data_IF_355183308162
#
_entry.id   IF_355183308162
#
_cell.length_a   1.000
_cell.length_b   1.000
_cell.length_c   1.000
_cell.angle_alpha   90.00
_cell.angle_beta   90.00
_cell.angle_gamma   90.00
#
_symmetry.space_group_name_H-M   'P 1'
#
loop_
_entity.id
_entity.type
_entity.pdbx_description
1 polymer ?
#
# COMPACT_ATOMS: atom_id res chain seq x y z
N UNK A 1 53.03 -15.49 24.47
CA UNK A 1 52.62 -15.27 23.11
C UNK A 1 51.81 -14.79 23.44
N UNK A 2 51.85 -13.76 22.59
CA UNK A 2 51.25 -12.07 22.28
C UNK A 2 49.78 -12.46 21.15
N UNK A 3 49.01 -12.17 21.60
CA UNK A 3 47.50 -12.68 20.77
C UNK A 3 47.63 -10.56 20.67
N UNK A 4 47.57 -10.70 18.72
CA UNK A 4 47.82 -9.18 18.51
C UNK A 4 45.51 -8.71 18.13
N UNK A 5 45.09 -8.29 18.84
CA UNK A 5 43.80 -8.10 19.00
C UNK A 5 43.61 -7.36 17.28
N UNK A 6 42.41 -7.87 16.80
CA UNK A 6 42.16 -7.23 15.20
C UNK A 6 41.47 -5.97 15.50
N UNK A 7 41.80 -4.99 15.36
CA UNK A 7 40.80 -3.35 15.76
C UNK A 7 40.04 -3.70 14.81
N UNK A 8 38.82 -3.49 14.72
CA UNK A 8 37.37 -3.05 13.82
C UNK A 8 37.57 -1.90 13.54
N UNK A 9 38.20 -1.00 13.47
CA UNK A 9 37.38 0.60 13.37
C UNK A 9 36.24 0.60 12.90
N UNK A 10 35.31 0.83 13.61
CA UNK A 10 33.81 1.44 13.31
C UNK A 10 34.22 2.84 13.20
N UNK A 11 34.24 3.14 11.56
CA UNK A 11 33.83 5.00 11.30
C UNK A 11 32.98 4.60 11.32
N UNK A 12 31.73 5.54 12.16
CA UNK A 12 30.42 6.23 12.17
C UNK A 12 30.31 6.47 11.07
N UNK A 13 29.02 5.97 10.14
CA UNK A 13 28.71 6.85 8.98
C UNK A 13 28.13 8.00 9.87
N UNK A 14 28.04 8.82 9.03
CA UNK A 14 27.74 10.26 9.28
C UNK A 14 26.22 10.22 8.58
N UNK A 15 25.10 10.31 9.70
CA UNK A 15 23.66 10.18 9.35
C UNK A 15 23.69 11.59 8.65
N UNK A 16 23.87 11.50 7.53
CA UNK A 16 23.12 13.07 7.22
C UNK A 16 21.87 12.97 7.71
N UNK A 17 21.28 13.44 8.48
CA UNK A 17 20.18 14.12 8.98
C UNK A 17 19.28 14.38 7.38
N UNK A 18 18.97 13.60 6.57
CA UNK A 18 17.46 14.44 5.25
C UNK A 18 17.08 14.81 6.05
N UNK A 19 16.58 15.96 6.10
CA UNK A 19 14.86 17.08 5.98
C UNK A 19 13.77 15.86 6.22
N UNK A 20 13.65 15.46 6.96
CA UNK A 20 11.83 14.68 6.52
C UNK A 20 11.13 15.54 6.01
N UNK A 21 11.16 15.41 5.08
CA UNK A 21 9.96 16.13 4.34
C UNK A 21 8.68 15.40 4.48
N UNK A 22 7.91 16.47 5.01
CA UNK A 22 6.55 16.19 5.64
C UNK A 22 5.17 16.12 4.47
N UNK A 23 4.65 14.95 4.33
CA UNK A 23 3.70 14.44 3.16
C UNK A 23 2.93 15.83 3.04
N UNK A 24 2.62 16.79 2.79
CA UNK A 24 1.63 18.05 2.81
C UNK A 24 0.23 17.52 1.68
N UNK A 25 -0.47 18.70 1.90
CA UNK A 25 -1.38 18.58 1.15
C UNK A 25 -1.14 19.14 -0.56
N UNK A 26 -0.25 20.30 0.18
CA UNK A 26 0.74 20.96 -1.65
C UNK A 26 1.33 19.78 -1.85
N UNK A 27 2.36 18.95 -1.86
CA UNK A 27 2.95 18.23 -2.03
C UNK A 27 2.10 17.05 -2.68
N UNK A 28 1.30 16.61 -2.15
CA UNK A 28 0.16 15.57 -2.62
C UNK A 28 -0.65 16.27 -4.09
N UNK A 29 -0.84 17.58 -3.81
CA UNK A 29 -1.72 18.33 -5.33
C UNK A 29 -0.84 18.38 -6.20
N UNK A 30 0.45 18.66 -6.03
CA UNK A 30 1.61 18.75 -7.08
C UNK A 30 1.59 17.05 -8.04
N UNK A 31 1.60 16.18 -6.60
CA UNK A 31 1.83 14.67 -7.20
C UNK A 31 0.36 14.48 -7.99
N UNK A 32 -0.80 14.48 -7.59
CA UNK A 32 -1.98 14.27 -7.86
C UNK A 32 -2.18 15.07 -9.69
N UNK A 33 -1.21 16.21 -9.84
CA UNK A 33 -1.40 16.95 -11.04
C UNK A 33 -1.04 15.92 -12.16
N UNK A 34 -0.19 15.58 -11.78
CA UNK A 34 0.82 13.98 -12.57
C UNK A 34 0.48 12.73 -12.96
N UNK A 35 -1.15 12.62 -12.16
CA UNK A 35 -1.78 11.04 -12.59
C UNK A 35 -2.78 11.39 -13.80
N UNK A 36 -2.78 10.71 -14.57
CA UNK A 36 -3.95 10.56 -15.35
C UNK A 36 -5.34 10.56 -15.10
N UNK A 37 -5.51 10.15 -13.53
CA UNK A 37 -6.72 9.53 -12.53
C UNK A 37 -6.67 10.58 -11.70
N UNK A 38 -7.74 11.06 -11.75
CA UNK A 38 -8.40 11.85 -10.32
C UNK A 38 -8.08 10.72 -9.01
N UNK A 39 -6.85 10.85 -8.16
CA UNK A 39 -6.87 9.51 -7.05
C UNK A 39 -7.73 10.26 -5.75
N UNK A 40 -8.36 11.26 -5.79
CA UNK A 40 -9.38 12.06 -4.88
C UNK A 40 -10.37 10.58 -4.24
N UNK A 41 -10.55 10.42 -2.75
CA UNK A 41 -11.50 10.12 -2.28
C UNK A 41 -12.91 10.66 -2.79
N UNK A 42 -13.83 9.74 -2.73
CA UNK A 42 -15.35 10.94 -2.31
C UNK A 42 -15.37 11.68 -1.02
N UNK A 43 -15.41 12.75 -1.16
CA UNK A 43 -15.52 13.55 0.10
C UNK A 43 -16.73 13.16 0.46
N UNK A 44 -18.08 12.34 0.07
CA UNK A 44 -19.30 12.16 0.88
C UNK A 44 -19.27 11.25 1.55
N UNK A 45 -18.48 10.31 1.64
CA UNK A 45 -18.36 9.23 2.22
C UNK A 45 -18.20 9.23 3.72
N UNK A 46 -19.67 9.06 4.50
CA UNK A 46 -19.57 8.97 5.52
C UNK A 46 -19.63 7.43 6.56
N UNK A 47 -18.45 7.96 7.72
CA UNK A 47 -18.05 6.32 8.29
C UNK A 47 -18.84 6.27 9.71
N UNK A 48 -19.74 7.12 9.80
CA UNK A 48 -20.40 7.33 11.05
C UNK A 48 -21.93 7.16 10.68
N UNK A 49 -22.67 6.48 11.54
CA UNK A 49 -23.70 6.61 11.84
C UNK A 49 -24.31 7.29 12.58
N UNK A 50 -26.46 7.96 12.72
CA UNK A 50 -26.43 8.96 13.30
C UNK A 50 -26.04 8.78 15.05
N UNK A 51 -25.50 7.50 15.20
CA UNK A 51 -25.66 7.20 16.78
C UNK A 51 -24.11 7.62 16.90
N UNK A 52 -23.07 8.14 16.35
CA UNK A 52 -21.73 8.32 16.05
C UNK A 52 -21.07 6.45 16.36
N UNK A 53 -21.46 5.93 15.50
CA UNK A 53 -21.06 4.45 15.34
C UNK A 53 -20.20 4.42 14.00
N UNK A 54 -18.98 3.54 14.42
CA UNK A 54 -18.32 3.79 13.08
C UNK A 54 -18.85 2.61 12.13
N UNK A 55 -18.81 2.62 10.87
CA UNK A 55 -19.53 2.06 9.84
C UNK A 55 -18.86 1.71 8.97
N UNK A 56 -17.77 0.43 8.24
CA UNK A 56 -16.86 0.30 7.57
C UNK A 56 -17.78 0.07 6.09
N UNK A 57 -16.88 1.13 5.41
CA UNK A 57 -17.37 0.70 4.12
C UNK A 57 -17.20 -0.79 3.62
N UNK A 58 -18.03 -0.95 2.34
CA UNK A 58 -18.46 -2.36 1.85
C UNK A 58 -16.68 -2.92 1.43
N UNK A 59 -16.15 -3.81 1.14
CA UNK A 59 -14.83 -3.95 0.62
C UNK A 59 -15.63 -4.13 -0.99
N UNK A 60 -15.02 -3.14 -2.14
CA UNK A 60 -15.34 -2.69 -3.41
C UNK A 60 -15.01 -3.99 -4.53
N UNK A 61 -13.68 -4.71 -3.78
CA UNK A 61 -12.62 -5.57 -4.63
C UNK A 61 -12.27 -6.85 -3.78
N UNK A 62 -13.10 -8.09 -4.40
CA UNK A 62 -13.08 -9.11 -3.49
C UNK A 62 -12.87 -10.49 -4.47
N UNK A 63 -12.13 -10.43 -5.42
CA UNK A 63 -11.45 -11.33 -6.62
C UNK A 63 -10.73 -12.12 -5.67
N UNK A 64 -11.28 -13.62 -6.20
CA UNK A 64 -10.36 -14.83 -5.53
C UNK A 64 -9.32 -15.29 -6.61
N UNK A 65 -8.53 -15.65 -6.14
CA UNK A 65 -7.72 -16.73 -6.97
C UNK A 65 -8.48 -18.09 -7.08
N UNK A 66 -8.18 -18.82 -8.65
CA UNK A 66 -9.08 -20.12 -8.70
C UNK A 66 -9.53 -20.33 -10.11
N UNK A 67 -9.97 -21.31 -10.14
CA UNK A 67 -10.02 -21.64 -11.46
C UNK A 67 -11.15 -20.86 -12.51
N UNK A 68 -12.36 -20.81 -11.73
CA UNK A 68 -13.34 -19.79 -12.30
C UNK A 68 -13.25 -19.03 -13.32
N UNK A 69 -14.06 -18.87 -14.55
CA UNK A 69 -14.65 -17.47 -14.94
C UNK A 69 -14.37 -16.24 -14.00
N UNK A 70 -13.78 -15.25 -14.40
CA UNK A 70 -13.40 -14.11 -13.44
C UNK A 70 -12.51 -14.05 -12.52
N UNK A 71 -12.18 -15.54 -12.13
CA UNK A 71 -11.09 -15.75 -10.51
C UNK A 71 -9.32 -15.45 -11.21
N UNK A 72 -8.53 -14.49 -10.34
CA UNK A 72 -7.44 -13.92 -10.34
C UNK A 72 -6.79 -15.68 -10.98
N UNK A 73 -5.94 -15.34 -11.84
CA UNK A 73 -4.96 -16.17 -12.21
C UNK A 73 -3.53 -16.79 -11.33
N UNK A 74 -2.72 -17.29 -10.59
CA UNK A 74 -1.92 -17.37 -9.96
C UNK A 74 -0.77 -17.38 -10.91
N UNK A 75 0.33 -15.23 -10.86
CA UNK A 75 1.22 -15.68 -11.68
C UNK A 75 2.70 -14.74 -10.90
N UNK A 76 3.64 -15.50 -10.79
CA UNK A 76 4.54 -14.89 -10.34
C UNK A 76 4.85 -13.34 -10.55
N UNK A 77 4.81 -12.71 -9.80
CA UNK A 77 5.61 -10.80 -9.97
C UNK A 77 4.27 -10.10 -10.50
N UNK A 78 3.52 -10.83 -10.95
CA UNK A 78 1.95 -10.15 -10.92
C UNK A 78 1.05 -9.12 -10.13
N UNK A 79 1.17 -10.12 -8.88
CA UNK A 79 0.68 -9.32 -7.76
C UNK A 79 2.00 -8.56 -6.52
N UNK A 80 1.24 -7.28 -5.94
CA UNK A 80 2.25 -7.11 -5.12
C UNK A 80 0.92 -6.58 -3.70
N UNK A 81 0.73 -6.85 -2.58
CA UNK A 81 0.35 -6.29 -1.40
C UNK A 81 0.89 -4.81 -0.82
N UNK A 82 -0.53 -4.21 -0.62
CA UNK A 82 -0.23 -2.68 -0.20
C UNK A 82 -0.45 -2.76 1.38
N UNK A 83 0.39 -1.94 2.43
CA UNK A 83 -0.21 -2.30 3.27
C UNK A 83 0.56 -1.19 3.98
N UNK A 84 0.03 -1.41 5.32
CA UNK A 84 0.37 0.00 6.66
C UNK A 84 0.94 -0.68 7.82
N UNK A 85 2.10 -0.15 8.53
CA UNK A 85 2.38 -0.72 9.56
C UNK A 85 1.82 -0.59 11.04
N UNK A 86 0.98 0.63 10.88
CA UNK A 86 -0.29 0.59 12.24
C UNK A 86 -1.52 0.34 11.60
N UNK A 87 -1.65 -1.18 10.70
CA UNK A 87 -2.53 -1.95 10.60
C UNK A 87 -2.32 -3.29 10.82
N UNK A 88 -3.10 -3.27 11.56
CA UNK A 88 -3.29 -4.96 12.82
C UNK A 88 -3.37 -5.95 11.17
N UNK A 89 -4.88 -5.52 10.69
CA UNK A 89 -5.26 -6.49 8.93
C UNK A 89 -3.78 -6.49 8.29
N UNK A 90 -2.86 -5.47 8.16
CA UNK A 90 -2.54 -5.41 7.01
C UNK A 90 -1.03 -6.38 7.43
N UNK A 91 -1.15 -6.21 8.67
CA UNK A 91 0.40 -7.65 8.99
C UNK A 91 0.03 -9.38 8.47
N UNK A 92 -1.52 -9.25 8.54
CA UNK A 92 -2.02 -10.90 8.42
C UNK A 92 -1.37 -11.07 7.42
N UNK A 93 -1.47 -10.70 6.03
CA UNK A 93 -1.22 -11.08 4.21
C UNK A 93 0.05 -11.16 4.58
N UNK A 94 1.11 -9.97 5.07
CA UNK A 94 1.86 -9.65 5.01
C UNK A 94 3.07 -11.48 6.19
N UNK A 95 2.48 -11.61 6.92
CA UNK A 95 2.83 -12.40 7.83
C UNK A 95 2.91 -14.40 6.93
N UNK A 96 1.59 -14.08 6.39
CA UNK A 96 1.49 -15.47 5.66
C UNK A 96 2.18 -15.45 4.26
N UNK A 97 2.82 -14.45 4.10
CA UNK A 97 3.66 -14.48 2.81
C UNK A 97 4.97 -14.86 2.75
N UNK A 98 5.17 -14.52 4.08
CA UNK A 98 6.73 -14.72 4.51
C UNK A 98 6.53 -16.35 4.95
N UNK A 99 6.04 -16.85 5.88
CA UNK A 99 5.33 -17.97 6.37
C UNK A 99 5.12 -19.26 4.90
N UNK A 100 4.58 -18.84 4.05
CA UNK A 100 4.35 -19.44 2.83
C UNK A 100 5.91 -19.51 1.46
N UNK A 101 6.90 -18.30 1.98
CA UNK A 101 7.81 -18.03 1.11
C UNK A 101 7.66 -17.89 -0.22
N UNK A 102 6.63 -16.83 -0.02
CA UNK A 102 6.31 -15.92 -1.43
C UNK A 102 6.58 -14.52 -1.75
N UNK A 103 7.79 -14.39 -1.13
CA UNK A 103 8.70 -13.18 -0.71
C UNK A 103 8.90 -12.91 -2.82
N UNK A 104 9.56 -13.95 -3.55
CA UNK A 104 10.17 -14.12 -4.76
C UNK A 104 9.07 -14.12 -5.88
N UNK A 105 7.82 -14.34 -5.45
CA UNK A 105 6.93 -14.28 -6.66
C UNK A 105 5.35 -13.35 -6.21
N UNK A 106 5.52 -12.64 -4.70
CA UNK A 106 4.43 -11.51 -4.46
C UNK A 106 5.13 -10.10 -3.97
N UNK A 107 5.11 -9.24 -4.72
CA UNK A 107 5.96 -8.16 -4.16
C UNK A 107 4.93 -7.18 -2.74
N UNK A 108 5.38 -6.76 -1.69
CA UNK A 108 5.33 -6.16 -0.99
C UNK A 108 5.56 -4.34 -1.17
N UNK A 109 4.74 -3.72 -0.89
CA UNK A 109 4.93 -2.10 -1.17
C UNK A 109 4.29 -1.44 -0.05
N UNK A 110 4.82 -0.47 1.12
CA UNK A 110 4.47 -0.27 2.35
C UNK A 110 3.70 1.05 1.54
N UNK A 111 3.00 1.69 2.58
CA UNK A 111 2.57 3.04 2.16
C UNK A 111 2.70 3.41 3.30
N UNK A 112 2.25 5.34 3.74
CA UNK A 112 2.63 5.77 4.53
C UNK A 112 1.46 5.82 5.98
N UNK A 113 2.35 6.00 7.03
CA UNK A 113 1.62 5.48 8.03
C UNK A 113 0.40 6.18 8.25
N UNK A 114 -0.65 5.89 8.88
CA UNK A 114 -2.13 6.66 9.13
C UNK A 114 -2.05 7.54 10.09
N UNK A 115 -1.01 8.42 9.66
CA UNK A 115 -1.05 10.01 10.52
C UNK A 115 -0.58 11.06 9.71
N UNK A 116 0.16 10.36 8.71
CA UNK A 116 0.04 11.41 6.96
C UNK A 116 -0.39 10.83 6.34
N UNK A 117 -1.87 10.72 6.34
CA UNK A 117 -2.88 10.35 5.11
C UNK A 117 -3.46 11.91 4.88
N UNK A 118 -3.08 12.78 3.61
CA UNK A 118 -3.85 13.63 3.41
C UNK A 118 -5.00 13.53 2.69
N UNK A 119 -5.86 14.09 2.18
CA UNK A 119 -7.21 14.25 1.46
C UNK A 119 -7.32 13.42 0.53
N UNK A 120 -5.79 12.75 -0.15
CA UNK A 120 -6.01 11.68 -0.88
C UNK A 120 -5.67 10.34 -0.66
N UNK A 121 -5.78 10.32 0.48
CA UNK A 121 -5.74 8.85 1.15
C UNK A 121 -4.47 8.15 1.34
N UNK A 122 -3.97 7.21 1.20
CA UNK A 122 -2.61 6.53 1.30
C UNK A 122 -2.15 6.92 0.66
N UNK A 123 -0.85 7.28 0.45
CA UNK A 123 -0.07 7.84 -0.38
C UNK A 123 1.64 6.48 0.00
N UNK A 124 2.73 7.06 -1.24
CA UNK A 124 4.21 6.43 -0.66
C UNK A 124 4.57 7.33 -0.43
N UNK A 125 6.00 7.04 0.91
CA UNK A 125 6.30 8.00 1.32
C UNK A 125 8.35 8.16 0.90
N UNK A 126 8.84 9.24 1.59
CA UNK A 126 10.01 9.82 0.97
C UNK A 126 11.15 8.65 1.12
N UNK A 127 10.90 7.88 1.70
CA UNK A 127 11.47 6.47 1.40
C UNK A 127 11.40 5.71 0.44
N UNK A 128 10.70 5.93 -0.16
CA UNK A 128 10.30 5.17 -1.70
C UNK A 128 10.24 6.14 -3.04
N UNK A 129 11.14 8.04 -2.74
CA UNK A 129 10.97 8.74 -3.85
C UNK A 129 9.32 9.27 -3.82
N UNK A 130 8.46 9.04 -2.70
CA UNK A 130 7.22 9.07 -3.16
C UNK A 130 6.47 8.35 -4.17
N UNK A 131 7.31 7.70 -4.43
CA UNK A 131 6.50 6.73 -5.69
C UNK A 131 6.52 5.31 -5.53
N UNK A 132 5.40 4.25 -5.77
CA UNK A 132 4.69 2.90 -5.89
C UNK A 132 6.70 2.31 -7.08
N UNK A 133 7.33 1.97 -6.67
CA UNK A 133 8.50 0.96 -7.47
C UNK A 133 7.95 0.05 -8.64
N UNK A 134 7.52 -0.65 -8.27
CA UNK A 134 6.46 -1.53 -9.43
C UNK A 134 5.54 -0.51 -9.85
N UNK A 135 5.14 0.02 -9.98
CA UNK A 135 3.97 0.73 -10.94
C UNK A 135 4.21 2.45 -11.37
N UNK A 136 4.82 3.14 -10.24
CA UNK A 136 5.39 4.63 -10.36
C UNK A 136 4.01 5.51 -9.63
N UNK A 137 2.91 4.79 -8.98
CA UNK A 137 1.82 5.72 -8.92
C UNK A 137 1.88 6.36 -7.34
N UNK A 138 1.62 7.43 -7.03
CA UNK A 138 1.90 8.44 -5.93
C UNK A 138 0.76 7.78 -4.53
N UNK A 139 -0.11 7.22 -4.98
CA UNK A 139 -1.33 7.22 -4.08
C UNK A 139 -2.05 5.91 -4.24
N UNK A 140 -2.30 4.95 -3.40
CA UNK A 140 -3.01 4.11 -3.44
C UNK A 140 -4.67 3.85 -3.78
N UNK A 141 -4.83 5.25 -3.99
CA UNK A 141 -6.30 5.12 -4.65
C UNK A 141 -6.27 5.59 -6.00
N UNK A 142 -5.16 5.72 -7.13
CA UNK A 142 -5.01 5.34 -8.20
C UNK A 142 -4.92 4.23 -8.27
N UNK A 143 -5.00 2.76 -8.06
CA UNK A 143 -5.35 1.48 -8.28
C UNK A 143 -6.71 1.27 -8.50
N UNK A 144 -7.60 1.80 -7.14
CA UNK A 144 -9.12 1.79 -7.34
C UNK A 144 -9.53 2.61 -8.36
N UNK A 145 -9.09 4.05 -8.81
CA UNK A 145 -9.62 4.60 -9.61
C UNK A 145 -9.41 3.80 -11.09
N UNK A 146 -8.51 3.07 -11.28
CA UNK A 146 -7.99 2.42 -12.16
C UNK A 146 -8.76 1.17 -12.53
N UNK A 147 -9.34 0.52 -11.52
CA UNK A 147 -10.23 -0.63 -11.06
C UNK A 147 -11.43 -0.36 -11.50
N UNK A 148 -11.67 0.75 -11.01
CA UNK A 148 -13.56 1.42 -11.13
C UNK A 148 -13.20 2.67 -11.37
N UNK A 149 -13.62 3.48 -12.43
CA UNK A 149 -13.44 4.99 -12.71
C UNK A 149 -14.64 5.25 -11.82
N UNK A 150 -15.72 4.89 -11.44
CA UNK A 150 -16.54 5.26 -10.93
C UNK A 150 -16.50 5.26 -9.27
N UNK A 151 -15.59 4.57 -8.63
CA UNK A 151 -14.99 4.51 -7.69
C UNK A 151 -15.33 5.46 -6.39
N UNK A 152 -16.29 5.77 -5.58
CA UNK A 152 -16.45 6.71 -4.50
C UNK A 152 -16.16 6.58 -3.12
N UNK A 153 -15.22 5.19 -2.68
CA UNK A 153 -14.89 4.99 -1.82
C UNK A 153 -13.76 5.31 -1.25
N UNK A 154 -13.41 5.15 -0.01
CA UNK A 154 -11.70 5.11 0.45
C UNK A 154 -11.21 3.86 -0.04
N UNK A 155 -9.50 4.30 -0.58
CA UNK A 155 -8.54 3.03 -1.06
C UNK A 155 -8.15 2.77 0.61
N UNK A 156 -7.98 1.27 1.30
CA UNK A 156 -7.58 0.98 2.27
C UNK A 156 -6.50 -0.32 2.26
N UNK A 157 -5.98 0.00 3.27
CA UNK A 157 -4.87 -1.35 3.48
C UNK A 157 -5.34 -2.61 4.33
N UNK A 158 -4.91 -3.58 4.45
CA UNK A 158 -4.22 -4.16 2.94
C UNK A 158 -4.98 -3.87 1.74
N UNK A 159 -4.43 -3.96 0.54
CA UNK A 159 -4.37 -4.18 -0.52
C UNK A 159 -4.23 -5.27 -1.77
N UNK A 160 -4.42 -5.87 -2.18
CA UNK A 160 -3.98 -7.06 -3.11
C UNK A 160 -3.95 -6.30 -4.54
N UNK A 161 -2.72 -5.47 -5.48
CA UNK A 161 -2.73 -5.28 -6.66
C UNK A 161 -2.21 -6.12 -7.63
N UNK A 162 -2.65 -6.11 -9.14
CA UNK A 162 -2.35 -6.51 -10.24
C UNK A 162 -1.68 -5.27 -10.80
N UNK A 163 0.07 -5.06 -10.20
CA UNK A 163 1.12 -4.88 -10.52
C UNK A 163 1.29 -4.24 -12.52
N UNK A 164 1.00 -5.26 -12.92
CA UNK A 164 0.50 -5.19 -14.81
C UNK A 164 -0.09 -4.26 -15.19
N UNK A 165 -1.55 -4.76 -14.58
CA UNK A 165 -2.88 -3.55 -15.26
C UNK A 165 -2.75 -2.61 -13.82
N UNK A 166 -1.95 -2.50 -13.25
CA UNK A 166 -1.99 -1.01 -12.04
C UNK A 166 -3.32 -0.93 -11.28
N UNK A 167 -3.89 -1.76 -10.89
CA UNK A 167 -5.39 -2.24 -10.60
C UNK A 167 -5.61 -2.83 -9.02
N UNK A 168 -6.42 -2.49 -8.45
CA UNK A 168 -6.22 -2.97 -7.23
C UNK A 168 -7.69 -4.15 -7.82
N UNK A 169 -6.99 -5.41 -7.48
CA UNK A 169 -7.90 -6.33 -7.18
C UNK A 169 -8.81 -7.10 -6.06
N UNK A 170 -8.32 -7.29 -4.90
CA UNK A 170 -9.35 -7.52 -3.67
C UNK A 170 -8.62 -6.21 -2.27
N UNK A 171 -9.54 -6.22 -2.14
CA UNK A 171 -9.25 -5.55 -0.55
C UNK A 171 -9.86 -6.00 0.79
N UNK A 172 -10.47 -7.20 0.17
CA UNK A 172 -11.19 -8.08 1.40
C UNK A 172 -10.29 -8.37 2.61
N UNK A 173 -10.08 -7.36 3.62
CA UNK A 173 -9.52 -7.40 4.79
C UNK A 173 -9.49 -9.06 5.37
N UNK A 174 -10.75 -9.85 5.30
CA UNK A 174 -10.71 -10.53 6.56
C UNK A 174 -10.11 -12.02 5.51
N UNK A 175 -10.32 -11.92 4.11
CA UNK A 175 -10.61 -13.39 3.12
C UNK A 175 -8.99 -13.59 2.60
N UNK A 176 -8.24 -11.94 2.43
CA UNK A 176 -7.31 -11.90 1.81
C UNK A 176 -6.19 -12.95 1.86
N UNK A 177 -5.61 -13.50 3.11
CA UNK A 177 -5.35 -14.71 3.46
C UNK A 177 -5.60 -16.17 3.05
N UNK A 178 -6.95 -16.27 2.70
CA UNK A 178 -7.36 -17.37 2.75
C UNK A 178 -6.59 -17.57 1.15
N UNK A 179 -6.21 -17.03 0.30
CA UNK A 179 -6.64 -16.91 -1.58
C UNK A 179 -4.91 -17.34 -1.63
#
# INVERSE_FOLDING_TARGET
KNMSGCGCSFTPVENKETEEIKYTDALAEQFAAEVGVDPRPNETLVEIDERGAFIRQPNAFIQPFGDKEGDLKAEANRFGIYWATGCNWSNRPIIVRELLGLQDVISETRVSPSGETNRYGHAFGQYLDFKDPATGAYFLSEFYKRANPDFKGRATTPTLVDVKEKKAVNNDYHRLTNY
#
